data_IF_120690097611
#
_entry.id   IF_120690097611
#
_cell.length_a   1.000
_cell.length_b   1.000
_cell.length_c   1.000
_cell.angle_alpha   90.00
_cell.angle_beta   90.00
_cell.angle_gamma   90.00
#
_symmetry.space_group_name_H-M   'P 1'
#
loop_
_entity.id
_entity.type
_entity.pdbx_description
1 polymer ?
#
# COMPACT_ATOMS: atom_id res chain seq x y z
N UNK A 1 -10.40 -11.24 -3.89
CA UNK A 1 -9.26 -12.08 -3.01
C UNK A 1 -7.75 -12.38 -3.37
N UNK A 2 -7.29 -12.66 -4.88
CA UNK A 2 -6.28 -13.24 -5.27
C UNK A 2 -5.21 -11.90 -5.40
N UNK A 3 -5.48 -11.14 -6.03
CA UNK A 3 -4.89 -9.39 -5.98
C UNK A 3 -4.20 -9.26 -4.57
N UNK A 4 -5.01 -8.77 -3.50
CA UNK A 4 -4.73 -8.36 -2.22
C UNK A 4 -3.78 -9.73 -1.79
N UNK A 5 -3.54 -10.57 -1.59
CA UNK A 5 -2.70 -11.57 -1.65
C UNK A 5 -1.91 -11.23 -2.10
N UNK A 6 -1.41 -10.91 -3.57
CA UNK A 6 -0.05 -11.11 -4.48
C UNK A 6 0.19 -9.97 -3.81
N UNK A 7 -0.22 -8.37 -3.56
CA UNK A 7 0.33 -7.39 -3.16
C UNK A 7 0.98 -7.56 -1.99
N UNK A 8 -0.06 -8.40 -1.23
CA UNK A 8 0.99 -8.54 0.51
C UNK A 8 2.18 -9.24 0.16
N UNK A 9 1.62 -10.29 -0.42
CA UNK A 9 3.32 -11.15 -0.84
C UNK A 9 4.48 -10.06 -1.55
N UNK A 10 4.04 -9.47 -1.94
CA UNK A 10 5.11 -8.59 -2.91
C UNK A 10 5.65 -7.58 -1.77
N UNK A 11 4.76 -7.06 -1.22
CA UNK A 11 5.34 -6.15 -0.16
C UNK A 11 6.42 -6.51 1.02
N UNK A 12 6.14 -8.38 1.44
CA UNK A 12 7.13 -8.68 1.80
C UNK A 12 8.22 -8.50 1.74
N UNK A 13 8.80 -8.18 3.60
CA UNK A 13 10.79 -7.82 3.36
C UNK A 13 11.07 -9.31 3.36
N UNK A 14 10.87 -10.33 3.68
CA UNK A 14 11.36 -11.86 3.41
C UNK A 14 10.17 -12.59 3.16
N UNK A 15 10.28 -13.38 1.96
CA UNK A 15 9.40 -14.16 1.25
C UNK A 15 8.75 -14.85 1.68
N UNK A 16 7.56 -15.30 1.87
CA UNK A 16 6.62 -16.85 2.67
C UNK A 16 7.68 -16.97 4.04
N UNK A 17 7.85 -16.12 4.88
CA UNK A 17 8.59 -16.43 6.08
C UNK A 17 7.33 -16.37 6.92
N UNK A 18 6.27 -16.10 6.71
CA UNK A 18 5.42 -16.31 8.10
C UNK A 18 5.68 -15.34 9.26
N UNK A 19 5.85 -15.63 10.22
CA UNK A 19 6.53 -15.50 11.69
C UNK A 19 7.43 -15.78 12.02
N UNK A 20 8.73 -16.52 10.70
CA UNK A 20 10.09 -16.45 10.90
C UNK A 20 10.78 -14.83 10.03
N UNK A 21 9.36 -14.55 9.17
CA UNK A 21 9.90 -13.39 8.57
C UNK A 21 10.12 -11.88 9.79
N UNK A 22 8.77 -12.13 10.55
CA UNK A 22 8.58 -11.45 11.76
C UNK A 22 9.89 -10.91 12.46
N UNK A 23 10.52 -12.51 12.86
CA UNK A 23 11.99 -12.25 13.37
C UNK A 23 13.23 -12.50 12.29
N UNK A 24 13.03 -11.81 11.00
CA UNK A 24 14.15 -11.28 10.47
C UNK A 24 14.97 -12.68 9.70
N UNK A 25 14.15 -13.63 9.70
CA UNK A 25 14.54 -15.22 9.40
C UNK A 25 13.69 -15.11 7.96
N UNK A 26 14.35 -15.91 6.70
CA UNK A 26 13.84 -16.23 5.32
C UNK A 26 14.64 -15.57 4.12
N UNK A 27 14.03 -15.69 3.78
CA UNK A 27 14.42 -15.55 1.64
C UNK A 27 14.10 -14.00 1.78
N UNK A 28 15.20 -13.19 1.65
CA UNK A 28 15.23 -11.11 1.44
C UNK A 28 14.10 -11.61 0.54
N UNK A 29 12.96 -10.37 0.27
CA UNK A 29 12.37 -9.94 -0.87
C UNK A 29 13.17 -9.73 -1.97
N UNK A 30 12.91 -9.99 -3.48
CA UNK A 30 13.83 -9.67 -4.57
C UNK A 30 13.45 -8.29 -5.16
N UNK A 31 12.22 -7.87 -4.12
CA UNK A 31 12.00 -6.30 -4.72
C UNK A 31 12.56 -5.01 -4.38
N UNK A 32 12.82 -3.48 -4.29
CA UNK A 32 13.23 -2.99 -3.80
C UNK A 32 12.47 -2.41 -2.72
N UNK A 33 12.34 -1.52 -1.71
CA UNK A 33 11.76 -0.88 -0.52
C UNK A 33 10.94 0.54 -1.42
N UNK A 34 11.21 0.64 -2.35
CA UNK A 34 9.92 1.76 -3.38
C UNK A 34 8.85 0.57 -3.30
N UNK A 35 9.46 -0.35 -4.29
CA UNK A 35 8.31 -1.04 -4.74
C UNK A 35 7.78 -1.84 -3.57
N UNK A 36 7.95 -2.01 -2.64
CA UNK A 36 7.04 -2.43 -1.21
C UNK A 36 6.35 -1.40 -0.73
N UNK A 37 7.06 -0.13 -0.78
CA UNK A 37 5.77 1.29 -1.07
C UNK A 37 4.50 0.89 -1.34
N UNK A 38 4.76 1.10 -3.06
CA UNK A 38 3.58 0.67 -3.55
C UNK A 38 2.81 -0.62 -3.58
N UNK A 39 3.02 -1.29 -3.19
CA UNK A 39 2.22 -2.65 -3.39
C UNK A 39 1.70 -2.79 -1.63
N UNK A 40 2.07 -1.98 -0.86
CA UNK A 40 1.63 -2.16 0.24
C UNK A 40 0.50 -1.14 0.63
N UNK A 41 1.02 0.10 0.00
CA UNK A 41 -0.42 1.19 0.02
C UNK A 41 -1.27 1.02 -1.13
N UNK A 42 -1.15 0.01 -2.34
CA UNK A 42 -1.89 -0.12 -2.59
C UNK A 42 -3.19 -1.35 -2.29
N UNK A 43 -2.38 -2.08 -1.51
CA UNK A 43 -3.03 -3.56 -0.97
C UNK A 43 -3.74 -2.84 0.11
N UNK A 44 -3.55 -1.79 0.90
CA UNK A 44 -3.86 -0.80 2.25
C UNK A 44 -5.51 -0.49 1.68
N UNK A 45 -5.15 0.28 0.54
CA UNK A 45 -6.78 1.27 -0.33
C UNK A 45 -7.37 0.26 -0.68
N UNK A 46 -7.00 0.01 -1.66
CA UNK A 46 -7.92 -1.52 -1.91
C UNK A 46 -8.52 -2.51 -0.92
N UNK A 47 -8.18 -2.66 0.64
CA UNK A 47 -9.05 -3.06 1.32
C UNK A 47 -9.88 -2.37 1.74
N UNK A 48 -9.57 -0.83 2.36
CA UNK A 48 -10.56 -0.25 2.34
C UNK A 48 -11.89 0.19 1.66
N UNK A 49 -11.33 -0.04 0.46
CA UNK A 49 -12.42 0.04 -0.73
C UNK A 49 -13.43 -1.29 -0.79
N UNK A 50 -13.13 -2.22 -0.08
CA UNK A 50 -13.91 -3.09 0.27
C UNK A 50 -14.49 -3.49 1.78
N UNK A 51 -15.50 -3.08 2.10
CA UNK A 51 -15.68 -2.67 3.43
C UNK A 51 -16.84 -4.09 3.68
N UNK A 52 -17.04 -5.11 3.22
CA UNK A 52 -17.34 -6.82 2.88
C UNK A 52 -16.93 -7.40 2.53
N UNK A 53 -17.10 -8.84 1.77
CA UNK A 53 -17.18 -9.50 0.96
C UNK A 53 -18.10 -9.30 -0.24
N UNK A 54 -19.29 -8.92 -0.27
CA UNK A 54 -20.16 -8.69 -1.06
C UNK A 54 -20.04 -6.86 -1.57
N UNK A 55 -19.63 -5.93 -0.62
CA UNK A 55 -19.94 -4.99 -1.04
C UNK A 55 -18.20 -4.40 -1.66
N UNK A 56 -18.39 -2.76 -2.38
CA UNK A 56 -17.18 -2.31 -3.00
C UNK A 56 -17.59 -1.10 -2.92
N UNK A 57 -16.47 -0.12 -2.63
CA UNK A 57 -16.92 1.54 -2.68
C UNK A 57 -16.71 2.27 -3.96
N UNK A 58 -17.75 2.21 -4.16
CA UNK A 58 -17.64 3.00 -5.88
C UNK A 58 -17.81 4.30 -6.09
N UNK A 59 -18.24 5.18 -4.71
CA UNK A 59 -18.59 6.48 -4.64
C UNK A 59 -17.69 7.07 -3.55
N UNK A 60 -17.54 8.21 -3.19
CA UNK A 60 -16.84 8.65 -2.21
C UNK A 60 -17.72 8.74 -0.75
N UNK A 61 -17.58 9.10 0.02
CA UNK A 61 -18.29 8.88 1.67
C UNK A 61 -18.11 9.94 2.67
N UNK A 62 -18.96 10.19 3.67
CA UNK A 62 -18.69 11.42 4.52
C UNK A 62 -17.27 10.53 5.26
N UNK A 63 -16.87 9.22 5.62
CA UNK A 63 -16.62 8.93 6.99
C UNK A 63 -15.95 7.64 5.60
N UNK A 64 -14.86 6.89 6.82
CA UNK A 64 -14.31 5.50 6.59
C UNK A 64 -14.63 4.45 7.74
N UNK A 65 -15.35 3.50 6.74
CA UNK A 65 -15.86 2.83 8.10
C UNK A 65 -14.71 1.47 7.49
N UNK A 66 -13.51 1.23 8.66
CA UNK A 66 -13.19 0.26 8.33
C UNK A 66 -12.85 -1.20 8.99
N UNK A 67 -12.81 -2.35 8.20
CA UNK A 67 -12.94 -2.92 8.30
C UNK A 67 -11.86 -3.63 9.56
N UNK A 68 -11.73 -4.79 10.43
CA UNK A 68 -10.51 -4.97 10.99
C UNK A 68 -9.15 -5.78 9.94
N UNK A 69 -9.26 -6.46 8.66
CA UNK A 69 -8.18 -6.22 7.72
C UNK A 69 -7.43 -4.71 7.26
N UNK A 70 -8.68 -4.09 6.77
CA UNK A 70 -8.30 -2.64 6.52
C UNK A 70 -7.25 -1.67 7.66
N UNK A 71 -8.19 -2.04 8.53
CA UNK A 71 -7.44 -1.40 9.84
C UNK A 71 -5.98 -1.86 9.99
N UNK A 72 -5.69 -3.50 10.13
CA UNK A 72 -4.13 -3.92 10.01
C UNK A 72 -3.50 -3.62 8.69
N UNK A 73 -3.87 -3.54 7.47
CA UNK A 73 -3.20 -2.95 6.64
C UNK A 73 -2.59 -1.64 7.04
N UNK A 74 -4.03 -0.68 6.89
CA UNK A 74 -2.66 0.67 7.01
C UNK A 74 -2.35 0.85 8.26
N UNK A 75 -2.52 0.21 9.30
CA UNK A 75 -1.42 0.20 10.46
C UNK A 75 -0.54 -0.59 10.38
N UNK A 76 0.01 -1.65 9.33
CA UNK A 76 1.32 -1.81 8.74
C UNK A 76 1.74 -0.74 8.05
N UNK A 77 1.43 -0.07 7.05
CA UNK A 77 1.88 1.20 6.16
C UNK A 77 2.31 2.29 7.13
N UNK A 78 1.22 2.20 8.70
CA UNK A 78 1.56 3.44 9.08
C UNK A 78 3.15 3.48 10.07
N UNK A 79 3.53 1.82 10.23
CA UNK A 79 4.08 1.45 11.26
C UNK A 79 5.69 1.52 10.32
N UNK A 80 5.26 1.06 8.76
CA UNK A 80 6.78 1.38 7.73
C UNK A 80 7.39 3.04 7.83
N UNK A 81 6.10 3.58 7.97
CA UNK A 81 6.53 5.13 7.74
C UNK A 81 7.05 6.09 8.95
N UNK A 82 7.74 5.03 10.41
CA UNK A 82 8.16 5.29 11.39
C UNK A 82 9.41 4.37 11.30
N UNK A 83 9.62 3.52 10.60
CA UNK A 83 11.26 2.37 10.27
C UNK A 83 12.07 3.46 9.49
N UNK A 84 13.29 2.93 10.38
CA UNK A 84 14.25 3.78 9.60
C UNK A 84 14.60 3.31 8.26
N UNK A 85 14.51 1.81 7.94
CA UNK A 85 14.52 1.23 7.18
C UNK A 85 13.84 2.62 5.52
N UNK A 86 12.95 3.20 5.70
CA UNK A 86 12.06 3.82 4.86
C UNK A 86 12.14 4.92 5.07
N UNK A 87 13.29 5.51 5.89
CA UNK A 87 13.67 7.07 6.28
C UNK A 87 13.01 7.79 4.70
N UNK A 88 14.21 7.41 4.13
CA UNK A 88 14.07 8.68 2.14
C UNK A 88 12.70 8.24 1.42
N UNK A 89 11.89 7.09 2.45
CA UNK A 89 10.68 7.24 1.65
C UNK A 89 9.58 7.73 2.57
N UNK A 90 9.69 8.12 3.54
CA UNK A 90 8.78 8.82 4.78
C UNK A 90 7.93 9.74 3.70
N UNK A 91 8.41 10.33 2.82
CA UNK A 91 7.27 11.64 2.40
C UNK A 91 6.48 10.75 1.26
N UNK A 92 6.65 10.16 0.66
CA UNK A 92 5.71 9.22 -0.41
C UNK A 92 4.84 8.32 0.21
N UNK A 93 5.27 7.56 2.12
CA UNK A 93 4.48 6.76 2.82
C UNK A 93 3.49 7.34 3.43
N UNK A 94 4.24 8.88 3.77
CA UNK A 94 2.93 9.82 4.55
C UNK A 94 2.28 10.64 3.77
N UNK A 95 2.16 10.70 2.38
CA UNK A 95 1.37 10.81 0.81
C UNK A 95 0.34 9.91 0.70
N UNK A 96 0.55 8.97 0.76
CA UNK A 96 0.05 7.46 0.82
C UNK A 96 -0.84 7.17 1.86
N UNK A 97 -0.85 7.76 3.24
CA UNK A 97 -1.70 7.35 3.89
C UNK A 97 -2.74 8.86 4.13
N UNK A 98 -2.35 9.68 3.91
CA UNK A 98 -3.34 10.37 3.58
C UNK A 98 -4.13 10.52 2.66
N UNK A 99 -3.45 10.46 1.36
CA UNK A 99 -4.65 9.39 0.27
C UNK A 99 -5.87 8.71 0.81
N UNK A 100 -5.24 7.44 1.33
CA UNK A 100 -6.01 6.84 1.97
C UNK A 100 -6.87 6.60 2.97
N UNK A 101 -6.38 7.07 3.45
CA UNK A 101 -7.40 7.91 4.83
C UNK A 101 -8.70 8.84 4.34
N UNK A 102 -8.37 10.17 2.72
CA UNK A 102 -9.34 10.64 2.66
C UNK A 102 -10.98 9.91 1.85
N UNK A 103 -11.94 9.82 2.72
CA UNK A 103 -13.12 9.23 2.73
C UNK A 103 -13.18 9.64 1.12
N UNK A 104 -13.21 10.61 0.43
CA UNK A 104 -13.75 10.99 -0.43
C UNK A 104 -13.26 10.63 -2.29
N UNK A 105 -12.09 9.61 -1.45
CA UNK A 105 -11.68 8.66 -2.72
C UNK A 105 -11.86 7.41 -2.68
N UNK A 106 -12.49 6.39 -3.67
CA UNK A 106 -13.15 5.69 -3.87
C UNK A 106 -12.16 4.37 -4.68
N UNK A 107 -12.73 3.31 -5.10
CA UNK A 107 -11.80 2.26 -6.05
C UNK A 107 -11.57 2.72 -7.27
N UNK A 108 -12.17 3.76 -7.79
CA UNK A 108 -12.03 4.53 -8.75
C UNK A 108 -10.56 5.30 -9.07
N UNK A 109 -10.20 5.85 -7.58
CA UNK A 109 -9.03 6.37 -7.61
C UNK A 109 -7.80 5.44 -6.88
N UNK A 110 -7.97 4.73 -7.42
CA UNK A 110 -6.64 3.74 -7.51
C UNK A 110 -5.51 3.94 -8.26
N UNK A 111 -5.71 4.19 -10.08
CA UNK A 111 -5.08 4.84 -10.70
C UNK A 111 -4.08 6.32 -10.50
N UNK A 112 -5.09 6.87 -9.34
CA UNK A 112 -4.19 8.17 -8.76
C UNK A 112 -3.93 8.07 -7.87
N UNK A 113 -4.05 6.91 -7.08
CA UNK A 113 -3.39 6.17 -6.02
C UNK A 113 -1.89 6.12 -6.46
N UNK A 114 -1.64 5.19 -7.60
CA UNK A 114 -0.41 4.63 -8.36
C UNK A 114 0.76 5.83 -8.86
N UNK A 115 -0.07 7.14 -9.89
CA UNK A 115 0.37 8.02 -10.14
C UNK A 115 1.06 8.59 -9.05
N UNK A 116 0.36 8.73 -7.85
CA UNK A 116 1.10 9.55 -7.04
C UNK A 116 2.57 9.22 -6.26
N UNK A 117 1.98 7.35 -5.84
CA UNK A 117 3.59 7.02 -5.89
C UNK A 117 4.83 6.67 -6.79
N UNK A 118 4.24 6.28 -8.30
CA UNK A 118 5.25 6.46 -9.16
C UNK A 118 6.48 7.84 -9.25
N UNK A 119 5.27 9.13 -9.48
CA UNK A 119 6.07 10.23 -9.77
C UNK A 119 7.15 10.47 -8.18
N UNK A 120 6.73 10.16 -6.74
CA UNK A 120 7.18 10.31 -5.88
C UNK A 120 8.70 9.40 -5.57
N UNK A 121 8.15 8.08 -6.19
CA UNK A 121 9.22 6.98 -5.99
C UNK A 121 10.38 7.01 -7.26
N UNK A 122 9.66 7.36 -8.08
CA UNK A 122 10.32 6.59 -9.53
C UNK A 122 9.95 7.94 -10.56
N UNK A 123 10.76 9.09 -10.15
CA UNK A 123 10.61 10.52 -10.85
C UNK A 123 11.51 10.49 -11.80
N UNK A 124 12.98 9.99 -11.86
CA UNK A 124 14.07 9.64 -12.87
C UNK A 124 13.32 8.67 -13.65
N UNK A 125 12.91 7.39 -13.66
CA UNK A 125 12.46 6.92 -15.25
C UNK A 125 11.41 7.19 -15.49
N UNK A 126 11.87 7.77 -17.09
CA UNK A 126 10.95 8.49 -17.62
C UNK A 126 10.22 7.44 -18.33
N UNK A 127 10.08 6.02 -18.49
CA UNK A 127 9.58 5.08 -18.88
C UNK A 127 8.12 4.42 -18.10
N UNK A 128 8.37 5.27 -17.26
CA UNK A 128 6.75 5.40 -16.12
C UNK A 128 6.04 6.44 -16.12
N UNK A 129 6.43 7.90 -16.99
CA UNK A 129 5.89 8.97 -17.29
C UNK A 129 3.99 8.50 -17.58
N UNK A 130 3.77 7.42 -18.34
CA UNK A 130 2.37 7.16 -18.91
C UNK A 130 1.64 6.75 -18.12
N UNK A 131 1.91 6.80 -16.74
CA UNK A 131 1.28 6.63 -15.23
C UNK A 131 0.77 7.75 -14.80
N UNK A 132 1.63 8.92 -15.11
CA UNK A 132 0.64 10.27 -14.71
C UNK A 132 -0.42 10.30 -14.29
#
# INVERSE_FOLDING_TARGET
VRLQTRLLQLGEERQNSGLLGAIGLGKRSPVSNKFRVVVRSLAAFLSIQVPSETELRLQPTTDLQLSPKAQQMLGMLEIMSSNKQYAELQEALNKAIQFIRYPGHCVKDGPRLLALLVNLLYSDLRYLHVIR
#
